data_IF_865912135499
#
_entry.id   IF_865912135499
#
_cell.length_a   1.000
_cell.length_b   1.000
_cell.length_c   1.000
_cell.angle_alpha   90.00
_cell.angle_beta   90.00
_cell.angle_gamma   90.00
#
_symmetry.space_group_name_H-M   'P 1'
#
loop_
_entity.id
_entity.type
_entity.pdbx_description
1 polymer ?
#
# COMPACT_ATOMS: atom_id res chain seq x y z
N UNK A 1 -8.31 -3.71 14.01
CA UNK A 1 -7.83 -4.03 12.98
C UNK A 1 -7.75 -5.18 12.79
N UNK A 2 -8.17 -5.84 11.12
CA UNK A 2 -8.11 -6.86 10.76
C UNK A 2 -7.41 -7.31 9.74
N UNK A 3 -6.89 -8.91 9.62
CA UNK A 3 -6.77 -9.41 8.21
C UNK A 3 -7.48 -10.49 8.10
N UNK A 4 -7.48 -10.89 6.27
CA UNK A 4 -8.09 -12.14 5.74
C UNK A 4 -6.94 -12.56 5.10
N UNK A 5 -6.76 -14.02 5.86
CA UNK A 5 -5.85 -14.92 5.06
C UNK A 5 -6.42 -16.53 5.97
N UNK A 6 -6.45 -17.13 4.26
CA UNK A 6 -7.02 -18.98 4.60
C UNK A 6 -5.60 -19.89 5.37
N UNK A 7 -4.39 -19.21 5.56
CA UNK A 7 -3.48 -19.86 5.23
C UNK A 7 -3.31 -19.91 7.38
N UNK A 8 -3.34 -20.98 7.96
CA UNK A 8 -2.77 -20.78 9.41
C UNK A 8 -1.27 -20.64 9.81
N UNK A 9 -0.41 -20.52 9.01
CA UNK A 9 0.71 -19.83 9.29
C UNK A 9 1.13 -18.60 8.98
N UNK A 10 0.33 -18.23 8.21
CA UNK A 10 0.14 -16.40 7.77
C UNK A 10 -0.51 -15.77 8.98
N UNK A 11 -1.33 -16.87 9.59
CA UNK A 11 -2.17 -15.70 10.17
C UNK A 11 -1.72 -15.80 11.79
N UNK A 12 -0.66 -16.97 12.12
CA UNK A 12 0.16 -16.81 13.73
C UNK A 12 0.89 -15.77 13.48
N UNK A 13 2.20 -15.75 11.61
CA UNK A 13 2.97 -14.80 11.63
C UNK A 13 2.26 -13.65 11.72
N UNK A 14 0.88 -12.63 11.08
CA UNK A 14 0.32 -11.81 11.69
C UNK A 14 0.28 -11.53 12.91
N UNK A 15 -0.39 -12.42 13.65
CA UNK A 15 -0.72 -11.97 15.44
C UNK A 15 0.17 -11.73 16.13
N UNK A 16 1.84 -12.83 15.37
CA UNK A 16 2.85 -12.49 16.55
C UNK A 16 3.48 -11.35 16.27
N UNK A 17 3.32 -10.66 15.11
CA UNK A 17 3.44 -9.67 14.74
C UNK A 17 2.85 -8.29 14.92
N UNK A 18 1.72 -8.51 15.49
CA UNK A 18 1.20 -7.18 16.05
C UNK A 18 0.42 -6.98 17.34
N UNK A 19 0.45 -8.24 17.85
CA UNK A 19 -0.53 -8.20 18.65
C UNK A 19 -0.39 -7.45 20.09
N UNK A 20 1.15 -6.80 20.03
CA UNK A 20 1.46 -5.97 20.96
C UNK A 20 1.77 -4.33 20.46
N UNK A 21 0.76 -4.47 19.20
CA UNK A 21 1.41 -2.92 18.80
C UNK A 21 -0.48 -2.73 17.94
N UNK A 22 -1.59 -3.66 18.19
CA UNK A 22 -2.41 -2.73 18.17
C UNK A 22 -3.65 -3.36 19.35
N UNK A 23 -5.16 -2.42 19.74
CA UNK A 23 -5.80 -2.91 20.83
C UNK A 23 -6.42 -3.99 20.60
N UNK A 24 -6.96 -4.14 19.43
CA UNK A 24 -7.61 -5.70 18.95
C UNK A 24 -7.38 -5.82 17.26
N UNK A 25 -7.25 -7.07 17.26
CA UNK A 25 -7.07 -7.94 16.23
C UNK A 25 -7.80 -9.31 15.58
N UNK A 26 -8.26 -8.91 14.52
CA UNK A 26 -9.34 -9.55 14.21
C UNK A 26 -8.83 -10.44 12.64
N UNK A 27 -8.94 -12.08 12.87
CA UNK A 27 -8.58 -12.75 11.36
C UNK A 27 -9.82 -13.23 10.97
N UNK A 28 -9.71 -13.37 9.63
CA UNK A 28 -10.84 -13.73 8.60
C UNK A 28 -10.21 -15.36 7.93
N UNK A 29 -10.66 -15.95 7.77
CA UNK A 29 -10.64 -17.30 6.96
C UNK A 29 -10.95 -16.87 5.03
N UNK A 30 -12.47 -16.42 5.29
CA UNK A 30 -12.79 -15.85 4.11
C UNK A 30 -13.29 -14.62 3.93
N UNK A 31 -13.72 -14.26 2.72
CA UNK A 31 -14.66 -13.19 2.40
C UNK A 31 -15.76 -13.12 3.30
N UNK A 32 -16.72 -14.17 3.28
CA UNK A 32 -17.61 -13.95 4.37
C UNK A 32 -17.77 -13.57 5.43
N UNK A 33 -16.86 -14.88 6.19
CA UNK A 33 -16.88 -14.00 7.18
C UNK A 33 -16.51 -12.18 7.59
N UNK A 34 -15.34 -11.84 6.61
CA UNK A 34 -14.90 -10.63 6.46
C UNK A 34 -16.44 -9.56 6.00
N UNK A 35 -17.36 -10.12 5.35
CA UNK A 35 -18.76 -9.36 5.14
C UNK A 35 -19.54 -9.19 5.83
N UNK A 36 -19.62 -10.33 6.63
CA UNK A 36 -20.65 -10.60 7.65
C UNK A 36 -19.92 -10.33 9.30
N UNK A 37 -18.95 -8.85 9.33
CA UNK A 37 -18.31 -9.07 10.76
C UNK A 37 -18.73 -7.10 10.39
N UNK A 38 -19.79 -7.00 11.61
CA UNK A 38 -20.58 -6.09 11.92
C UNK A 38 -19.28 -4.82 12.22
N UNK A 39 -18.27 -5.35 12.81
CA UNK A 39 -17.12 -4.39 12.98
C UNK A 39 -16.28 -3.76 11.96
N UNK A 40 -16.41 -4.44 10.48
CA UNK A 40 -16.10 -3.69 9.26
C UNK A 40 -15.85 -2.84 9.16
N UNK A 41 -16.92 -1.74 9.37
CA UNK A 41 -17.23 -0.46 9.25
C UNK A 41 -16.05 0.22 10.41
N UNK A 42 -16.04 -0.20 11.40
CA UNK A 42 -15.10 0.51 12.50
C UNK A 42 -13.30 -0.02 12.03
N UNK A 43 -13.40 -0.85 11.35
CA UNK A 43 -11.93 -1.14 10.99
C UNK A 43 -11.19 0.55 10.37
N UNK A 44 -10.02 0.52 11.15
CA UNK A 44 -9.23 1.68 10.11
C UNK A 44 -8.35 0.87 9.36
N UNK A 45 -8.00 -0.62 9.60
CA UNK A 45 -6.67 -1.03 8.72
C UNK A 45 -7.26 -2.30 8.19
N UNK A 46 -7.06 -2.94 7.27
CA UNK A 46 -7.45 -4.46 6.44
C UNK A 46 -6.07 -4.70 6.19
N UNK A 47 -5.76 -6.19 6.06
CA UNK A 47 -4.83 -6.73 5.71
C UNK A 47 -5.70 -7.84 5.05
N UNK A 48 -5.42 -7.47 3.57
CA UNK A 48 -5.64 -8.93 2.65
C UNK A 48 -4.66 -10.15 2.00
N UNK A 49 -4.62 -10.79 2.29
CA UNK A 49 -3.54 -12.11 1.06
C UNK A 49 -4.43 -12.41 -0.11
N UNK A 50 -3.99 -12.12 -1.00
CA UNK A 50 -4.34 -12.04 -2.44
C UNK A 50 -4.05 -13.07 -3.54
N UNK A 51 -3.14 -14.03 -2.63
CA UNK A 51 -2.47 -15.24 -3.36
C UNK A 51 -3.47 -16.38 -3.69
N UNK A 52 -4.78 -15.80 -2.89
CA UNK A 52 -5.70 -17.21 -3.36
C UNK A 52 -7.20 -15.75 -3.57
N UNK A 53 -7.65 -16.56 -4.84
CA UNK A 53 -9.22 -15.70 -4.99
C UNK A 53 -8.56 -14.50 -5.48
N UNK A 54 -7.79 -14.00 -6.23
CA UNK A 54 -7.33 -12.74 -6.01
C UNK A 54 -8.38 -11.38 -6.97
N UNK A 55 -9.01 -12.33 -8.09
CA UNK A 55 -10.08 -10.60 -8.65
C UNK A 55 -11.25 -10.85 -7.58
N UNK A 56 -11.87 -12.02 -6.66
CA UNK A 56 -12.92 -11.43 -5.77
C UNK A 56 -12.72 -10.48 -4.37
N UNK A 57 -11.27 -10.68 -4.14
CA UNK A 57 -10.55 -9.83 -2.97
C UNK A 57 -10.18 -8.41 -3.38
N UNK A 58 -9.33 -8.37 -4.94
CA UNK A 58 -9.49 -7.08 -5.40
C UNK A 58 -11.01 -5.79 -5.52
N UNK A 59 -12.00 -7.08 -5.99
CA UNK A 59 -13.42 -6.84 -6.49
C UNK A 59 -13.76 -6.65 -4.60
N UNK A 60 -14.15 -6.76 -4.20
CA UNK A 60 -14.32 -6.43 -2.17
C UNK A 60 -12.89 -5.02 -2.01
N UNK A 61 -11.86 -5.25 -2.51
CA UNK A 61 -11.13 -4.04 -1.73
C UNK A 61 -11.64 -2.49 -2.65
N UNK A 62 -12.03 -2.98 -4.01
CA UNK A 62 -12.52 -1.54 -4.70
C UNK A 62 -13.83 -0.98 -4.06
N UNK A 63 -14.84 -2.01 -4.13
CA UNK A 63 -16.05 -1.86 -3.51
C UNK A 63 -16.24 -1.03 -1.82
N UNK A 64 -15.32 -1.62 -0.95
CA UNK A 64 -15.32 -0.95 0.61
C UNK A 64 -14.10 0.44 0.44
N UNK A 65 -13.49 0.47 -0.42
CA UNK A 65 -12.52 1.57 -0.61
C UNK A 65 -13.37 2.76 -1.06
N UNK A 66 -14.80 2.41 -2.15
CA UNK A 66 -15.67 3.67 -2.23
C UNK A 66 -16.71 3.86 -1.36
N UNK A 67 -16.97 3.50 -0.21
CA UNK A 67 -17.46 3.17 1.05
C UNK A 67 -17.19 3.56 2.09
N UNK A 68 -16.05 3.03 2.57
CA UNK A 68 -15.42 3.49 3.95
C UNK A 68 -14.07 3.64 4.29
N UNK A 69 -13.74 4.13 5.37
CA UNK A 69 -12.76 5.00 5.29
C UNK A 69 -11.45 3.97 5.64
N UNK A 70 -11.68 2.62 5.60
CA UNK A 70 -10.73 1.69 5.96
C UNK A 70 -9.78 1.39 4.76
N UNK A 71 -8.66 1.44 5.35
CA UNK A 71 -6.88 1.26 4.99
C UNK A 71 -6.85 0.03 4.51
N UNK A 72 -6.45 -0.31 3.31
CA UNK A 72 -6.33 -1.87 2.66
C UNK A 72 -4.53 -2.23 2.48
N UNK A 73 -4.25 -2.92 2.87
CA UNK A 73 -3.00 -3.63 2.36
C UNK A 73 -2.82 -4.99 2.13
N UNK A 74 -1.98 -5.41 0.93
CA UNK A 74 -2.35 -6.30 0.32
C UNK A 74 -0.64 -7.39 0.55
N UNK A 75 -1.46 -8.56 0.90
CA UNK A 75 -0.31 -9.92 1.10
C UNK A 75 -0.14 -10.38 0.32
N UNK A 76 1.28 -10.63 -0.48
CA UNK A 76 1.73 -11.63 -2.13
C UNK A 76 3.24 -12.04 -1.63
N UNK A 77 3.29 -12.70 -2.55
CA UNK A 77 4.42 -13.18 -2.85
C UNK A 77 5.78 -12.10 -3.14
N UNK A 78 6.72 -12.60 -3.00
CA UNK A 78 7.90 -11.46 -3.53
C UNK A 78 7.88 -11.39 -4.86
N UNK A 79 8.69 -9.86 -5.44
CA UNK A 79 8.63 -9.62 -6.75
C UNK A 79 7.52 -9.63 -7.50
N UNK A 80 6.29 -10.18 -6.78
CA UNK A 80 4.91 -9.85 -7.83
C UNK A 80 4.58 -8.44 -8.81
N UNK A 81 5.10 -8.00 -9.12
CA UNK A 81 5.58 -7.07 -9.74
C UNK A 81 3.69 -6.24 -10.42
N UNK A 82 3.50 -7.15 -11.01
CA UNK A 82 1.98 -7.14 -11.45
C UNK A 82 0.47 -7.20 -10.93
N UNK A 83 0.79 -8.00 -10.05
CA UNK A 83 -0.17 -8.49 -8.56
C UNK A 83 0.08 -6.94 -7.67
N UNK A 84 1.05 -6.60 -7.39
CA UNK A 84 0.94 -5.31 -7.04
C UNK A 84 0.55 -3.99 -7.52
N UNK A 85 0.82 -4.34 -8.75
CA UNK A 85 0.07 -3.17 -9.55
C UNK A 85 -1.37 -2.98 -9.45
N UNK A 86 -1.81 -4.40 -9.84
CA UNK A 86 -3.01 -4.36 -9.97
C UNK A 86 -4.32 -4.17 -7.97
N UNK A 87 -3.18 -5.01 -7.29
CA UNK A 87 -3.96 -4.53 -5.74
C UNK A 87 -4.24 -2.97 -5.88
N UNK A 88 -2.59 -2.40 -6.17
CA UNK A 88 -3.13 -0.97 -6.12
C UNK A 88 -3.98 0.01 -6.83
N UNK A 89 -3.96 -0.21 -7.99
CA UNK A 89 -5.57 0.33 -8.97
C UNK A 89 -6.33 -0.30 -8.28
N UNK A 90 -6.83 -0.82 -7.38
CA UNK A 90 -7.88 -1.92 -6.48
C UNK A 90 -8.35 -0.98 -5.25
N UNK A 91 -7.17 -0.09 -4.88
CA UNK A 91 -7.53 0.72 -3.43
C UNK A 91 -6.75 0.25 -2.39
N UNK A 92 -5.58 -0.71 -2.92
CA UNK A 92 -4.54 -1.08 -1.75
C UNK A 92 -3.11 -1.12 -2.24
N UNK A 93 -2.88 0.48 -1.42
CA UNK A 93 -1.61 0.98 -1.99
C UNK A 93 -0.46 0.31 -1.33
N UNK A 94 -0.77 -0.19 0.00
CA UNK A 94 0.25 -0.73 0.57
C UNK A 94 0.47 -2.35 -0.04
N UNK A 95 1.51 -3.23 0.30
CA UNK A 95 1.91 -4.67 -0.10
C UNK A 95 3.18 -4.68 0.91
N UNK A 96 2.76 -6.11 1.44
CA UNK A 96 3.11 -6.46 2.37
C UNK A 96 4.56 -8.22 1.72
N UNK A 97 5.53 -7.88 1.13
CA UNK A 97 5.53 -9.34 0.69
C UNK A 97 6.03 -10.11 1.59
N UNK A 98 5.74 -11.87 1.41
CA UNK A 98 6.21 -12.91 1.61
C UNK A 98 7.39 -13.45 1.76
N UNK A 99 8.17 -13.64 2.87
CA UNK A 99 7.55 -14.30 3.60
C UNK A 99 7.43 -12.67 4.95
N UNK A 100 6.50 -12.90 5.67
CA UNK A 100 6.03 -11.76 6.39
C UNK A 100 7.10 -12.13 7.56
N UNK A 101 8.02 -10.56 7.73
CA UNK A 101 8.57 -10.70 9.00
C UNK A 101 8.14 -9.58 9.73
N UNK A 102 8.09 -9.32 10.72
CA UNK A 102 7.35 -8.25 11.74
C UNK A 102 8.11 -6.90 11.38
N UNK A 103 9.04 -7.04 10.91
CA UNK A 103 9.67 -5.32 10.62
C UNK A 103 9.09 -5.06 9.10
N UNK A 104 8.89 -5.96 8.34
CA UNK A 104 8.38 -5.47 7.27
C UNK A 104 6.73 -5.16 7.11
N UNK A 105 6.18 -6.02 8.34
CA UNK A 105 4.75 -5.52 8.23
C UNK A 105 4.99 -4.04 8.80
N UNK A 106 5.41 -3.80 9.93
CA UNK A 106 5.62 -2.12 10.50
C UNK A 106 6.07 -1.66 9.55
N UNK A 107 7.11 -1.76 8.85
CA UNK A 107 7.11 -0.75 7.52
C UNK A 107 6.23 -0.54 6.49
N UNK A 108 5.32 -1.29 6.26
CA UNK A 108 4.24 -1.12 5.38
C UNK A 108 3.30 -0.34 5.82
N UNK A 109 3.00 -1.03 7.14
CA UNK A 109 1.94 -0.34 8.07
C UNK A 109 2.12 1.24 8.48
N UNK A 110 3.21 1.50 8.88
CA UNK A 110 4.16 2.71 9.26
C UNK A 110 4.14 3.60 7.71
N UNK A 111 3.84 3.26 6.38
CA UNK A 111 4.02 3.77 5.29
C UNK A 111 2.12 4.13 4.95
N UNK A 112 1.56 3.17 5.39
CA UNK A 112 -0.11 3.39 5.18
C UNK A 112 -0.75 4.33 5.93
N UNK A 113 0.25 4.73 7.14
CA UNK A 113 -0.21 5.44 8.02
C UNK A 113 0.63 6.83 8.04
N UNK A 114 1.65 7.36 7.53
CA UNK A 114 2.58 8.39 7.17
C UNK A 114 2.02 8.89 5.95
N UNK A 115 1.51 8.09 4.90
CA UNK A 115 1.58 8.21 3.56
C UNK A 115 0.94 9.84 2.97
N UNK A 116 0.21 10.94 3.98
CA UNK A 116 -0.37 12.05 3.96
C UNK A 116 0.95 12.89 3.83
N UNK A 117 1.72 12.68 5.04
CA UNK A 117 3.20 13.90 4.33
C UNK A 117 4.31 13.46 3.68
N UNK A 118 4.66 12.18 2.82
CA UNK A 118 5.41 11.91 1.65
C UNK A 118 4.79 12.64 0.25
N UNK A 119 3.76 12.94 0.09
CA UNK A 119 2.96 12.80 -1.27
C UNK A 119 3.51 14.64 -1.58
N UNK A 120 4.26 15.09 -0.96
CA UNK A 120 4.59 16.79 -1.53
C UNK A 120 6.71 16.73 -1.13
N UNK A 121 7.11 15.49 -1.18
CA UNK A 121 8.32 15.66 -1.01
C UNK A 121 8.98 14.73 -2.41
N UNK A 122 8.24 14.57 -3.38
CA UNK A 122 8.89 13.55 -4.58
C UNK A 122 8.10 13.66 -5.47
N UNK A 123 8.39 15.06 -5.85
CA UNK A 123 9.08 15.58 -7.12
C UNK A 123 9.85 14.84 -7.89
N UNK A 124 9.94 14.09 -8.68
CA UNK A 124 10.91 14.02 -9.50
C UNK A 124 12.33 15.01 -9.29
N UNK A 125 13.36 14.32 -9.09
CA UNK A 125 14.62 14.51 -9.73
C UNK A 125 14.86 15.04 -11.41
N UNK A 126 14.44 15.45 -11.82
CA UNK A 126 14.38 16.10 -12.80
C UNK A 126 16.02 16.30 -13.08
N UNK A 127 16.79 15.77 -13.75
CA UNK A 127 18.15 15.50 -14.49
C UNK A 127 17.80 16.90 -15.43
N UNK A 128 18.21 18.05 -15.44
CA UNK A 128 18.04 19.09 -16.21
C UNK A 128 19.61 18.87 -16.63
N UNK A 129 19.63 18.42 -18.22
CA UNK A 129 20.50 18.36 -18.92
C UNK A 129 20.99 19.59 -18.67
N UNK A 130 22.56 20.26 -17.91
CA UNK A 130 23.35 21.13 -17.64
C UNK A 130 23.17 22.32 -19.30
N UNK A 131 23.00 21.62 -20.27
CA UNK A 131 23.07 22.88 -21.51
C UNK A 131 22.02 23.68 -21.32
N UNK A 132 20.81 23.74 -21.22
CA UNK A 132 20.07 24.91 -21.35
C UNK A 132 20.27 26.13 -20.97
N UNK A 133 20.13 25.97 -19.90
CA UNK A 133 20.10 27.22 -18.81
C UNK A 133 21.83 28.09 -19.81
N UNK A 134 22.76 27.35 -19.68
CA UNK A 134 23.76 27.96 -19.60
C UNK A 134 23.49 28.70 -21.41
N UNK A 135 22.71 27.92 -22.14
CA UNK A 135 22.58 28.36 -23.88
C UNK A 135 21.74 29.41 -23.79
N UNK A 136 20.80 29.50 -23.04
CA UNK A 136 19.95 30.92 -22.73
C UNK A 136 20.50 31.94 -22.24
N UNK A 137 21.18 31.75 -21.55
CA UNK A 137 22.27 33.01 -20.82
C UNK A 137 23.20 33.46 -22.16
N UNK A 138 23.94 32.43 -22.58
CA UNK A 138 25.12 32.87 -23.85
C UNK A 138 23.76 33.87 -24.92
N UNK A 139 22.65 33.38 -25.37
CA UNK A 139 22.07 33.56 -26.33
C UNK A 139 21.78 35.30 -25.65
N UNK A 140 21.21 35.34 -24.79
CA UNK A 140 20.76 36.55 -23.92
C UNK A 140 22.35 37.75 -24.14
N UNK A 141 23.43 37.27 -23.52
CA UNK A 141 25.04 38.20 -24.09
C UNK A 141 24.87 38.04 -25.06
N UNK A 142 24.99 37.54 -26.01
CA UNK A 142 24.72 37.91 -27.92
C UNK A 142 23.98 38.94 -28.48
N UNK A 143 22.92 39.25 -28.03
CA UNK A 143 21.78 40.18 -28.45
C UNK A 143 22.43 41.90 -27.86
N UNK A 144 23.10 41.89 -26.87
CA UNK A 144 23.04 43.09 -25.67
C UNK A 144 24.51 44.19 -26.92
N UNK A 145 24.98 43.60 -27.88
CA UNK A 145 25.53 44.18 -28.96
C UNK A 145 25.35 44.36 -30.04
N UNK A 146 24.25 45.30 -30.47
CA UNK A 146 23.74 45.76 -31.47
C UNK A 146 23.27 47.20 -31.16
#
# INVERSE_FOLDING_TARGET
MGFLTPSITRREAIVAALTDHVSELRGFATLGELRDAADLKSMDLLLIDITSDCESKLRFAQMIHQHQAVKICAIGPPKATELRKRARQHGMPGYVPEPMSADALTKALARLWNGRKAAQGSTATTSQPAGVAAQRLAQRLGQVKS
#
